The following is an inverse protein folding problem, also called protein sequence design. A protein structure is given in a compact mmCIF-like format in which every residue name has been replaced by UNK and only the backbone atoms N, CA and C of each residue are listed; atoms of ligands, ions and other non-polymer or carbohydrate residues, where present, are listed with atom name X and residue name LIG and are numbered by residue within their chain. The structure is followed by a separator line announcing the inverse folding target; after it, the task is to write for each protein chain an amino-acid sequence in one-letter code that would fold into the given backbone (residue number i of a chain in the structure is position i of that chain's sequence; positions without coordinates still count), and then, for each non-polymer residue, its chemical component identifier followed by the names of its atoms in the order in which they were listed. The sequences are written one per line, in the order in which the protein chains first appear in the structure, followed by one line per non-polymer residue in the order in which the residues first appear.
data_IF_868436424071
#
_entry.id   IF_868436424071
#
_cell.length_a   1.000
_cell.length_b   1.000
_cell.length_c   1.000
_cell.angle_alpha   90.00
_cell.angle_beta   90.00
_cell.angle_gamma   90.00
#
_symmetry.space_group_name_H-M   'P 1'
#
loop_
_entity.id
_entity.type
_entity.pdbx_description
1 polymer ?
#
# COMPACT_ATOMS: atom_id res chain seq x y z
N UNK A 1 -51.87 -36.95 -13.70
CA UNK A 1 -50.69 -36.71 -14.81
C UNK A 1 -50.78 -37.11 -16.54
N UNK A 2 -51.81 -36.88 -16.93
CA UNK A 2 -51.91 -37.24 -18.33
C UNK A 2 -51.88 -35.56 -19.60
N UNK A 3 -51.91 -34.21 -17.93
CA UNK A 3 -52.01 -33.48 -19.31
C UNK A 3 -50.82 -32.59 -19.40
N UNK A 4 -49.59 -33.11 -18.09
CA UNK A 4 -48.48 -32.07 -18.36
C UNK A 4 -47.35 -33.07 -19.24
N UNK A 5 -47.99 -34.20 -20.17
CA UNK A 5 -46.98 -34.39 -20.93
C UNK A 5 -47.19 -33.84 -22.31
N UNK A 6 -48.69 -33.98 -22.49
CA UNK A 6 -48.92 -33.58 -24.32
C UNK A 6 -48.92 -31.86 -24.14
N UNK A 7 -48.35 -30.88 -23.16
CA UNK A 7 -47.93 -29.69 -23.52
C UNK A 7 -46.05 -29.43 -23.56
N UNK A 8 -45.43 -30.93 -23.33
CA UNK A 8 -43.78 -30.59 -23.49
C UNK A 8 -43.39 -30.49 -24.88
N UNK A 9 -44.65 -30.21 -25.99
CA UNK A 9 -43.74 -30.23 -27.25
C UNK A 9 -44.28 -28.44 -27.75
N UNK A 10 -45.01 -27.07 -26.94
CA UNK A 10 -45.50 -26.68 -27.30
C UNK A 10 -44.37 -25.67 -27.42
N UNK A 11 -44.20 -24.69 -28.57
CA UNK A 11 -43.34 -24.04 -29.05
C UNK A 11 -42.91 -22.20 -28.06
N UNK A 12 -43.81 -22.32 -27.17
CA UNK A 12 -43.62 -21.37 -26.00
C UNK A 12 -43.08 -22.27 -24.58
N UNK A 13 -42.93 -23.58 -24.74
CA UNK A 13 -41.96 -23.91 -23.16
C UNK A 13 -40.62 -23.83 -23.51
N UNK A 14 -40.35 -23.63 -24.24
CA UNK A 14 -38.85 -23.29 -24.58
C UNK A 14 -38.75 -22.20 -23.73
N UNK A 15 -39.64 -21.27 -24.25
CA UNK A 15 -39.18 -20.04 -23.67
C UNK A 15 -39.30 -19.43 -22.11
N UNK A 16 -40.47 -20.08 -21.76
CA UNK A 16 -40.93 -20.31 -20.58
C UNK A 16 -39.77 -20.82 -19.68
N UNK A 17 -39.09 -21.98 -19.88
CA UNK A 17 -37.89 -22.32 -19.07
C UNK A 17 -36.91 -21.16 -19.17
N UNK A 18 -36.44 -20.90 -20.34
CA UNK A 18 -35.46 -19.68 -20.26
C UNK A 18 -35.82 -18.63 -19.59
N UNK A 19 -36.99 -17.78 -19.28
CA UNK A 19 -37.08 -17.07 -18.84
C UNK A 19 -37.32 -17.70 -16.82
N UNK A 20 -38.24 -18.45 -16.87
CA UNK A 20 -37.38 -19.19 -15.51
C UNK A 20 -36.00 -19.21 -14.90
N UNK A 21 -35.35 -19.74 -15.87
CA UNK A 21 -34.21 -19.67 -15.24
C UNK A 21 -33.37 -18.50 -15.34
N UNK A 22 -33.30 -17.79 -16.37
CA UNK A 22 -32.89 -15.81 -16.28
C UNK A 22 -33.57 -15.56 -14.85
N UNK A 23 -34.77 -15.57 -14.41
CA UNK A 23 -35.05 -15.25 -13.01
C UNK A 23 -34.33 -15.77 -11.82
N UNK A 24 -34.40 -17.07 -12.18
CA UNK A 24 -33.30 -17.75 -10.96
C UNK A 24 -31.98 -17.33 -10.83
N UNK A 25 -31.33 -17.24 -12.02
CA UNK A 25 -30.04 -16.99 -12.23
C UNK A 25 -29.73 -15.75 -11.53
N UNK A 26 -30.56 -14.83 -11.90
CA UNK A 26 -30.88 -12.83 -11.67
C UNK A 26 -31.10 -13.03 -10.22
N UNK A 27 -31.90 -13.81 -9.53
CA UNK A 27 -32.07 -13.74 -8.41
C UNK A 27 -31.66 -14.17 -7.10
N UNK A 28 -30.62 -15.62 -8.00
CA UNK A 28 -29.29 -16.00 -6.94
C UNK A 28 -28.06 -15.11 -7.13
N UNK A 29 -27.86 -13.87 -8.46
CA UNK A 29 -26.98 -12.92 -8.30
C UNK A 29 -27.41 -12.09 -7.29
N UNK A 30 -28.31 -11.60 -7.12
CA UNK A 30 -28.77 -10.74 -5.98
C UNK A 30 -28.24 -10.97 -4.94
N UNK A 31 -28.46 -12.12 -4.43
CA UNK A 31 -28.34 -12.58 -2.70
C UNK A 31 -26.60 -12.89 -2.69
N UNK A 32 -25.81 -13.64 -3.73
CA UNK A 32 -24.41 -13.27 -3.82
C UNK A 32 -23.67 -12.44 -4.47
N UNK A 33 -24.09 -11.00 -4.17
CA UNK A 33 -23.79 -9.48 -4.49
C UNK A 33 -23.43 -9.12 -3.09
N UNK A 34 -22.12 -9.00 -3.01
CA UNK A 34 -21.72 -8.83 -1.55
C UNK A 34 -22.07 -7.09 -1.23
N UNK A 35 -22.70 -7.36 -0.05
CA UNK A 35 -23.14 -5.89 0.23
C UNK A 35 -22.30 -4.87 0.40
N UNK A 36 -22.51 -3.51 0.13
CA UNK A 36 -21.43 -2.46 0.18
C UNK A 36 -21.43 -2.75 1.87
N UNK A 37 -19.59 -2.92 2.17
CA UNK A 37 -19.56 -2.72 3.56
C UNK A 37 -19.58 -1.20 3.64
N UNK A 38 -20.18 -1.23 4.57
CA UNK A 38 -20.54 -0.12 5.79
C UNK A 38 -19.33 0.88 6.59
N UNK A 39 -18.45 0.99 5.51
CA UNK A 39 -17.41 2.14 6.35
C UNK A 39 -18.67 3.35 6.41
N UNK A 40 -18.54 4.31 7.23
CA UNK A 40 -19.21 5.36 7.33
C UNK A 40 -19.19 6.02 5.75
N UNK A 41 -19.99 5.96 5.31
CA UNK A 41 -20.19 6.38 3.74
C UNK A 41 -19.91 8.11 3.49
N UNK A 42 -18.70 8.83 3.44
CA UNK A 42 -18.91 9.97 3.43
C UNK A 42 -19.86 10.78 2.93
N UNK A 43 -20.03 11.95 3.51
CA UNK A 43 -21.52 12.92 3.29
C UNK A 43 -21.41 13.50 2.33
N UNK A 44 -22.38 14.47 1.74
CA UNK A 44 -22.29 15.54 0.69
C UNK A 44 -21.50 16.63 1.35
N UNK A 45 -21.85 16.95 2.83
CA UNK A 45 -20.62 17.60 3.13
C UNK A 45 -19.26 17.58 3.23
N UNK A 46 -18.43 16.11 3.08
CA UNK A 46 -17.31 15.50 3.44
C UNK A 46 -16.71 16.25 1.80
N UNK A 47 -17.70 15.55 0.86
CA UNK A 47 -17.55 15.72 -0.58
C UNK A 47 -17.21 17.14 -0.94
N UNK A 48 -17.93 18.23 -0.62
CA UNK A 48 -17.89 19.12 -0.93
C UNK A 48 -16.54 19.90 0.01
N UNK A 49 -16.06 20.27 1.09
CA UNK A 49 -15.00 20.11 2.01
C UNK A 49 -13.83 19.99 1.18
N UNK A 50 -13.93 18.45 0.86
CA UNK A 50 -12.85 17.82 -0.14
C UNK A 50 -12.57 18.60 -1.33
N UNK A 51 -13.37 18.80 -1.84
CA UNK A 51 -13.52 19.80 -3.48
C UNK A 51 -13.14 21.17 -2.59
N UNK A 52 -13.47 21.74 -1.87
CA UNK A 52 -12.50 23.46 -1.31
C UNK A 52 -11.32 22.83 -1.03
N UNK A 53 -10.51 21.80 -0.68
CA UNK A 53 -9.38 22.07 -0.14
C UNK A 53 -8.50 21.54 -1.53
N UNK A 54 -9.18 20.58 -2.36
CA UNK A 54 -8.94 20.03 -3.44
C UNK A 54 -8.19 21.57 -4.63
N UNK A 55 -9.43 22.27 -4.84
CA UNK A 55 -9.43 23.67 -5.24
C UNK A 55 -8.75 24.33 -4.85
N UNK A 56 -8.01 24.29 -3.64
CA UNK A 56 -6.77 25.31 -2.97
C UNK A 56 -5.84 25.07 -3.06
N UNK A 57 -4.98 23.85 -3.21
CA UNK A 57 -4.46 23.19 -2.96
C UNK A 57 -3.80 22.51 -4.20
N UNK A 58 -4.53 21.92 -5.27
CA UNK A 58 -4.24 20.73 -5.69
C UNK A 58 -4.51 20.53 -7.43
N UNK A 59 -5.70 21.49 -7.81
CA UNK A 59 -6.31 21.97 -8.92
C UNK A 59 -5.01 22.46 -9.67
N UNK A 60 -4.17 23.23 -9.49
CA UNK A 60 -3.19 23.90 -9.94
C UNK A 60 -2.48 23.22 -11.16
N UNK A 61 -2.20 21.94 -10.37
CA UNK A 61 -1.56 20.79 -10.70
C UNK A 61 -2.34 19.89 -11.78
N UNK A 62 -3.74 19.15 -10.70
CA UNK A 62 -4.55 18.15 -11.32
C UNK A 62 -5.56 18.67 -12.22
N UNK A 63 -5.89 19.84 -12.15
CA UNK A 63 -6.67 20.53 -12.95
C UNK A 63 -7.73 20.60 -12.29
N UNK A 64 -8.88 22.05 -12.51
CA UNK A 64 -10.39 22.06 -11.68
C UNK A 64 -11.18 20.96 -11.48
N UNK A 65 -10.77 19.90 -12.50
CA UNK A 65 -12.00 18.76 -12.38
C UNK A 65 -11.19 17.62 -11.71
N UNK A 66 -9.93 17.75 -11.38
CA UNK A 66 -8.75 16.65 -11.48
C UNK A 66 -8.57 15.76 -12.66
N UNK A 67 -8.71 16.41 -13.75
CA UNK A 67 -8.98 15.70 -14.99
C UNK A 67 -7.45 15.74 -15.35
N UNK A 68 -6.24 16.21 -14.62
CA UNK A 68 -4.83 16.19 -14.59
C UNK A 68 -4.77 17.14 -16.08
N UNK A 69 -3.38 17.57 -15.67
CA UNK A 69 -2.37 18.86 -16.51
C UNK A 69 -1.30 18.06 -17.21
N UNK A 70 -0.49 18.83 -17.42
CA UNK A 70 0.99 18.97 -18.19
C UNK A 70 2.11 18.45 -16.60
N UNK A 71 1.36 19.43 -15.82
CA UNK A 71 2.13 19.25 -14.72
C UNK A 71 1.82 18.62 -13.32
N UNK A 72 0.69 17.54 -13.68
CA UNK A 72 0.17 16.81 -12.88
C UNK A 72 -0.49 15.15 -13.40
N UNK A 73 -0.62 14.12 -13.14
CA UNK A 73 -1.62 13.15 -13.77
C UNK A 73 -3.40 13.27 -13.19
N UNK A 74 -3.71 12.99 -13.95
CA UNK A 74 -5.28 12.84 -13.06
C UNK A 74 -5.56 12.21 -12.18
N UNK A 75 -6.25 12.36 -11.25
CA UNK A 75 -6.93 11.54 -10.00
C UNK A 75 -7.93 10.85 -10.07
N UNK A 76 -8.91 11.38 -11.39
CA UNK A 76 -9.75 10.45 -11.51
C UNK A 76 -9.52 9.18 -11.82
N UNK A 77 -10.29 8.12 -10.79
CA UNK A 77 -10.14 6.32 -10.44
C UNK A 77 -8.73 6.35 -9.70
N UNK A 78 -7.90 7.21 -9.04
CA UNK A 78 -7.04 6.71 -8.19
C UNK A 78 -7.80 6.13 -7.04
N UNK A 79 -8.68 6.78 -6.64
CA UNK A 79 -9.14 6.29 -5.25
C UNK A 79 -9.24 6.82 -4.35
N UNK A 80 -9.58 6.85 -3.01
CA UNK A 80 -8.87 7.24 -1.50
C UNK A 80 -7.97 6.83 -0.97
N UNK A 81 -7.64 5.91 -1.26
CA UNK A 81 -6.57 5.30 -0.92
C UNK A 81 -5.48 5.81 -1.18
N UNK A 82 -5.15 6.44 -2.40
CA UNK A 82 -3.90 7.02 -3.38
C UNK A 82 -3.94 8.34 -2.52
N UNK A 83 -5.28 9.05 -2.12
CA UNK A 83 -5.01 10.42 -1.44
C UNK A 83 -4.67 10.20 -0.45
N UNK A 84 -4.89 9.05 0.57
CA UNK A 84 -4.71 8.81 1.79
C UNK A 84 -3.36 8.48 1.88
N UNK A 85 -2.42 7.90 1.41
CA UNK A 85 -1.35 7.54 1.49
C UNK A 85 -0.65 8.62 0.85
N UNK A 86 -0.78 8.99 0.14
CA UNK A 86 0.23 10.57 -0.70
C UNK A 86 0.22 11.50 0.14
N UNK A 87 -1.12 12.06 0.76
CA UNK A 87 -1.52 13.21 1.90
C UNK A 87 -0.89 12.85 3.01
N UNK A 88 -1.62 11.66 3.34
CA UNK A 88 -1.00 11.51 4.84
C UNK A 88 0.29 11.13 4.95
N UNK A 89 1.21 10.21 3.92
CA UNK A 89 2.54 10.16 4.34
C UNK A 89 3.38 11.65 4.10
N UNK A 90 2.98 12.85 3.60
CA UNK A 90 3.40 14.39 3.33
C UNK A 90 3.71 13.88 2.14
N UNK A 91 3.92 13.33 1.41
CA UNK A 91 4.29 12.99 -0.24
C UNK A 91 3.74 14.11 -1.04
N UNK A 92 3.12 13.94 -1.24
CA UNK A 92 1.50 14.96 -1.58
C UNK A 92 1.03 16.50 -0.80
N UNK A 93 1.22 17.45 -0.80
CA UNK A 93 1.48 18.55 -2.15
C UNK A 93 2.75 18.44 -2.89
N UNK A 94 3.68 17.94 -3.90
CA UNK A 94 4.71 18.31 -4.02
C UNK A 94 5.67 19.93 -4.19
N UNK A 95 6.81 19.59 -3.50
CA UNK A 95 7.01 20.97 -3.20
C UNK A 95 8.09 21.56 -3.65
N UNK A 96 8.85 20.13 -4.85
CA UNK A 96 9.46 20.61 -5.99
C UNK A 96 9.48 19.47 -6.78
N UNK A 97 9.64 19.92 -8.33
CA UNK A 97 9.50 18.91 -9.24
C UNK A 97 11.24 17.75 -9.10
N UNK A 98 10.98 16.68 -8.65
CA UNK A 98 12.18 15.68 -8.05
C UNK A 98 12.05 14.66 -9.12
N UNK A 99 12.50 13.52 -8.84
CA UNK A 99 12.74 11.92 -9.90
C UNK A 99 11.63 11.02 -8.84
N UNK A 100 11.59 11.74 -7.64
CA UNK A 100 10.43 11.04 -6.81
C UNK A 100 10.14 11.64 -5.36
N UNK A 101 8.91 11.98 -5.45
CA UNK A 101 8.26 12.76 -3.90
C UNK A 101 8.78 11.84 -2.68
N UNK A 102 9.89 12.56 -2.16
CA UNK A 102 9.82 12.55 -0.60
C UNK A 102 8.72 13.07 0.62
N UNK A 103 8.81 12.37 1.36
CA UNK A 103 8.03 12.38 2.59
C UNK A 103 8.45 13.41 3.18
N UNK A 104 7.24 14.24 3.32
CA UNK A 104 7.25 16.10 4.42
C UNK A 104 6.47 15.83 5.82
N UNK A 105 7.01 16.86 6.82
CA UNK A 105 5.40 17.20 7.03
C UNK A 105 4.15 17.13 7.19
N UNK A 106 3.10 16.22 7.09
CA UNK A 106 2.27 15.92 6.74
C UNK A 106 1.29 18.00 6.67
N UNK A 107 0.89 18.16 5.96
CA UNK A 107 0.28 19.96 6.30
C UNK A 107 -1.73 19.69 6.36
N UNK A 108 -2.08 18.28 6.50
CA UNK A 108 -3.25 18.37 6.53
C UNK A 108 -3.45 18.14 7.81
N UNK A 109 -5.14 17.67 8.31
CA UNK A 109 -5.47 16.83 9.39
C UNK A 109 -6.04 15.83 8.60
N UNK A 110 -5.90 14.64 9.57
CA UNK A 110 -6.36 13.23 9.05
C UNK A 110 -8.37 13.29 8.67
N UNK A 111 -9.09 14.23 9.05
CA UNK A 111 -10.24 14.44 8.63
C UNK A 111 -10.06 15.30 7.52
N UNK A 112 -9.67 16.40 6.95
CA UNK A 112 -8.88 17.30 5.85
C UNK A 112 -8.68 16.01 4.41
N UNK A 113 -7.67 14.92 4.98
CA UNK A 113 -7.19 13.72 4.47
C UNK A 113 -8.46 13.29 3.79
N UNK A 114 -9.46 12.55 4.89
CA UNK A 114 -10.30 11.89 4.50
C UNK A 114 -11.30 12.51 3.25
N UNK A 115 -11.96 13.88 3.48
CA UNK A 115 -12.82 14.41 3.35
C UNK A 115 -11.78 14.54 1.13
N UNK A 116 -10.69 14.73 1.51
CA UNK A 116 -10.27 15.04 -0.10
C UNK A 116 -9.88 13.74 -0.91
N UNK A 117 -9.75 12.73 -0.05
CA UNK A 117 -10.00 11.33 -0.28
C UNK A 117 -11.75 10.84 -0.93
N UNK A 118 -12.76 11.39 -0.13
CA UNK A 118 -14.10 11.30 -0.62
C UNK A 118 -14.11 11.91 -1.99
N UNK A 119 -13.64 13.07 -2.16
CA UNK A 119 -13.88 14.10 -2.80
C UNK A 119 -13.24 13.23 -4.41
N UNK A 120 -12.11 12.64 -4.48
CA UNK A 120 -11.41 12.00 -5.72
C UNK A 120 -12.19 10.59 -5.48
N UNK A 121 -12.64 9.59 -4.94
CA UNK A 121 -13.66 8.80 -4.90
C UNK A 121 -14.63 9.37 -5.68
N UNK A 122 -15.21 10.20 -5.51
CA UNK A 122 -16.76 10.59 -5.96
C UNK A 122 -16.27 10.68 -7.40
N UNK A 123 -15.27 11.07 -7.81
CA UNK A 123 -15.22 11.22 -9.28
C UNK A 123 -14.97 10.12 -10.30
N UNK A 124 -14.78 9.11 -9.43
CA UNK A 124 -14.86 7.69 -10.19
C UNK A 124 -14.43 6.35 -9.33
N UNK A 125 -14.43 5.32 -10.10
CA UNK A 125 -13.98 3.78 -9.30
C UNK A 125 -12.55 3.65 -8.93
N UNK A 126 -11.92 3.47 -8.09
CA UNK A 126 -10.58 3.39 -7.59
C UNK A 126 -10.72 2.52 -6.19
N UNK A 127 -9.44 2.29 -5.54
CA UNK A 127 -8.83 1.55 -4.81
C UNK A 127 -9.18 2.47 -3.22
N UNK A 128 -10.39 1.92 -2.24
CA UNK A 128 -10.16 2.62 -1.10
C UNK A 128 -9.67 2.05 0.02
N UNK A 129 -9.64 3.31 1.03
CA UNK A 129 -9.00 3.13 2.47
C UNK A 129 -9.30 1.76 2.69
N UNK A 130 -8.01 1.16 3.14
CA UNK A 130 -8.55 -0.16 3.90
C UNK A 130 -9.73 -0.14 5.32
N UNK A 131 -10.26 -1.16 5.17
CA UNK A 131 -11.01 -1.33 6.75
C UNK A 131 -10.47 -1.22 7.83
N UNK A 132 -10.85 -0.95 8.88
CA UNK A 132 -10.30 -0.47 10.01
C UNK A 132 -9.52 -2.09 10.79
N UNK A 133 -10.07 -3.08 10.45
CA UNK A 133 -9.65 -4.59 10.86
C UNK A 133 -7.84 -4.67 10.12
N UNK A 134 -7.72 -3.87 8.80
CA UNK A 134 -6.64 -4.00 8.55
C UNK A 134 -5.67 -3.22 8.35
N UNK A 135 -6.20 -1.89 9.27
CA UNK A 135 -5.02 -0.40 9.47
C UNK A 135 -4.65 -1.03 10.34
N UNK A 136 -4.14 -1.77 11.72
CA UNK A 136 -3.63 -2.70 12.62
C UNK A 136 -2.45 -3.07 12.47
N UNK A 137 -1.54 -3.73 13.14
CA UNK A 137 -0.70 -4.68 13.35
C UNK A 137 -1.14 -6.22 13.73
N UNK A 138 -1.22 -7.32 13.26
CA UNK A 138 -1.00 -8.43 14.39
C UNK A 138 -0.06 -9.19 15.05
N UNK A 139 -0.24 -9.40 16.07
CA UNK A 139 1.11 -10.28 16.86
C UNK A 139 1.18 -11.84 16.92
N UNK A 140 -0.43 -12.28 15.84
CA UNK A 140 0.44 -14.21 15.80
C UNK A 140 1.51 -14.18 15.07
N UNK A 141 2.64 -15.27 15.57
CA UNK A 141 3.47 -15.27 14.79
C UNK A 141 3.07 -16.37 13.80
N UNK A 142 2.51 -16.79 13.41
CA UNK A 142 1.98 -17.49 11.85
C UNK A 142 1.77 -16.71 11.22
N UNK A 143 1.07 -16.10 11.27
CA UNK A 143 0.52 -14.23 10.06
C UNK A 143 1.81 -13.74 9.96
N UNK A 144 2.79 -13.48 10.56
CA UNK A 144 4.10 -12.92 10.84
C UNK A 144 5.16 -13.37 9.96
N UNK A 145 5.11 -14.83 10.06
CA UNK A 145 6.00 -15.54 9.45
C UNK A 145 5.58 -15.55 8.03
N UNK A 146 4.33 -16.16 8.12
CA UNK A 146 3.71 -16.04 5.98
C UNK A 146 4.10 -14.46 5.80
N UNK A 147 3.65 -13.28 6.22
CA UNK A 147 4.21 -11.66 6.01
C UNK A 147 5.55 -11.79 5.56
N UNK A 148 6.40 -12.37 6.40
CA UNK A 148 7.88 -12.70 5.81
C UNK A 148 8.43 -13.14 4.31
N UNK A 149 7.57 -14.42 4.09
CA UNK A 149 7.72 -15.18 3.25
C UNK A 149 7.08 -14.36 1.91
N UNK A 150 5.99 -13.99 2.57
CA UNK A 150 5.69 -13.31 1.16
C UNK A 150 6.15 -11.80 0.95
N UNK A 151 6.75 -10.95 1.34
CA UNK A 151 7.82 -9.77 1.89
C UNK A 151 9.04 -10.18 0.94
N UNK A 152 9.43 -11.03 1.56
CA UNK A 152 10.87 -12.25 0.79
C UNK A 152 10.60 -12.11 -1.04
N UNK A 153 9.38 -12.46 -0.94
CA UNK A 153 9.14 -12.96 -2.41
C UNK A 153 8.56 -11.84 -3.18
N UNK A 154 8.12 -10.94 -2.76
CA UNK A 154 7.23 -9.84 -3.51
C UNK A 154 8.27 -8.49 -3.80
N UNK A 155 8.95 -8.05 -2.19
CA UNK A 155 9.62 -6.82 -1.74
C UNK A 155 10.19 -6.60 -1.35
N UNK A 156 11.35 -7.55 -1.45
CA UNK A 156 12.71 -7.58 -0.99
C UNK A 156 13.84 -7.17 -1.55
N UNK A 157 13.25 -7.24 -2.99
CA UNK A 157 14.21 -7.26 -4.17
C UNK A 157 14.65 -5.01 -4.55
N UNK A 158 13.22 -4.69 -4.01
CA UNK A 158 13.49 -3.43 -3.53
C UNK A 158 13.96 -3.01 -1.72
N UNK A 159 13.39 -3.42 -1.58
CA UNK A 159 13.18 -2.60 -0.39
C UNK A 159 14.01 -3.28 0.91
N UNK A 160 15.12 -3.91 0.54
CA UNK A 160 16.19 -4.92 1.60
C UNK A 160 15.13 -5.96 1.92
N UNK A 161 15.84 -7.44 2.49
CA UNK A 161 15.03 -8.52 3.62
C UNK A 161 14.26 -7.88 4.41
N UNK A 162 14.67 -6.91 5.25
CA UNK A 162 14.39 -6.13 6.53
C UNK A 162 13.41 -4.70 6.35
N UNK A 163 12.54 -4.50 5.36
CA UNK A 163 12.57 -3.23 4.72
C UNK A 163 13.39 -2.16 4.70
N UNK A 164 15.12 -1.76 4.87
CA UNK A 164 15.93 -1.36 4.94
C UNK A 164 16.12 -0.08 4.34
N UNK A 165 15.37 -0.19 2.63
CA UNK A 165 14.95 0.54 1.56
C UNK A 165 16.44 -0.10 0.98
N UNK A 166 16.34 0.72 -0.50
CA UNK A 166 17.09 0.38 -1.49
C UNK A 166 17.48 1.71 -2.41
N UNK A 167 17.92 1.78 -3.61
CA UNK A 167 18.75 2.68 -4.54
C UNK A 167 17.83 1.93 -5.85
N UNK A 168 17.01 2.54 -6.23
CA UNK A 168 16.76 2.58 -7.92
C UNK A 168 17.32 3.06 -9.19
N UNK A 169 16.66 3.15 -10.45
CA UNK A 169 17.74 3.72 -11.05
C UNK A 169 17.10 5.07 -11.25
N UNK A 170 17.89 6.18 -12.25
CA UNK A 170 17.07 7.32 -12.32
C UNK A 170 17.30 8.52 -11.05
N UNK A 171 17.65 8.27 -10.37
CA UNK A 171 18.27 8.97 -8.90
C UNK A 171 16.35 8.15 -8.00
N UNK A 172 16.06 7.39 -8.43
CA UNK A 172 14.60 7.00 -7.04
C UNK A 172 15.11 5.81 -6.64
N UNK A 173 14.35 5.77 -5.02
CA UNK A 173 14.91 4.87 -4.25
C UNK A 173 13.64 3.82 -3.74
N UNK A 174 14.08 3.01 -3.18
CA UNK A 174 12.83 2.08 -2.06
C UNK A 174 13.16 3.15 -0.87
N UNK A 175 11.75 3.78 0.20
CA UNK A 175 11.63 3.97 0.84
C UNK A 175 12.54 2.86 2.24
N UNK A 176 13.04 3.54 3.48
CA UNK A 176 12.67 2.66 4.43
C UNK A 176 11.39 2.44 5.22
N UNK A 177 10.84 1.07 5.33
CA UNK A 177 9.74 0.51 5.59
C UNK A 177 9.96 0.05 7.19
N UNK A 178 10.56 0.61 8.03
CA UNK A 178 10.59 1.06 9.58
C UNK A 178 9.65 2.44 9.59
N UNK A 179 8.78 2.37 11.07
CA UNK A 179 8.25 3.24 11.42
C UNK A 179 6.86 3.42 10.65
N UNK A 180 6.41 2.94 10.09
CA UNK A 180 5.52 3.14 8.69
C UNK A 180 4.22 2.28 9.74
N UNK A 181 3.11 2.88 9.84
CA UNK A 181 2.04 2.23 9.93
C UNK A 181 1.35 1.11 9.29
N UNK A 182 0.49 0.47 9.33
CA UNK A 182 -0.22 -0.78 8.68
C UNK A 182 -1.10 -0.44 7.57
N UNK A 183 -1.94 0.96 8.27
CA UNK A 183 -2.60 1.31 6.91
C UNK A 183 -2.05 2.06 5.58
N UNK A 184 -0.88 2.48 5.98
CA UNK A 184 -0.10 3.26 4.62
C UNK A 184 1.01 1.92 4.30
N UNK A 185 1.33 0.76 4.68
CA UNK A 185 2.17 -0.32 3.84
C UNK A 185 0.78 -0.73 2.99
N UNK A 186 -0.83 -0.85 3.81
CA UNK A 186 -1.40 -1.43 3.01
C UNK A 186 -2.07 -0.52 1.60
N UNK A 187 -1.61 0.29 1.94
CA UNK A 187 -2.32 1.55 0.53
C UNK A 187 -1.45 1.44 -0.09
N UNK A 188 0.20 1.72 0.46
CA UNK A 188 1.19 1.37 -0.76
C UNK A 188 1.45 0.30 -1.48
N UNK A 189 0.96 -0.99 -1.33
CA UNK A 189 0.44 -1.75 -1.95
C UNK A 189 -0.34 -2.05 -2.63
N UNK A 190 -1.45 -1.52 -2.55
CA UNK A 190 -2.92 -1.10 -2.93
C UNK A 190 -2.85 -0.65 -4.21
N UNK A 191 -1.82 0.74 -4.07
CA UNK A 191 -1.84 1.65 -4.99
C UNK A 191 -1.01 1.33 -5.58
N UNK A 192 0.38 1.23 -5.46
CA UNK A 192 1.55 1.24 -6.57
C UNK A 192 2.32 2.73 -6.24
N UNK A 193 2.52 3.57 -5.48
CA UNK A 193 3.22 4.59 -5.29
C UNK A 193 4.28 4.83 -6.36
N UNK A 194 4.51 5.61 -7.62
CA UNK A 194 5.47 5.98 -8.08
C UNK A 194 6.31 4.98 -8.78
N UNK A 195 7.17 4.45 -8.62
CA UNK A 195 8.04 3.20 -9.08
C UNK A 195 7.08 1.79 -8.68
N UNK A 196 7.07 1.64 -7.22
CA UNK A 196 6.25 0.30 -6.67
C UNK A 196 5.08 -0.33 -7.75
N UNK A 197 5.32 -1.48 -8.04
CA UNK A 197 4.16 -1.84 -8.87
C UNK A 197 2.75 -2.10 -7.72
N UNK A 198 1.86 -2.22 -8.65
CA UNK A 198 0.15 -2.59 -7.89
C UNK A 198 -0.05 -3.55 -7.22
N UNK A 199 -0.01 -3.80 -6.48
CA UNK A 199 -0.78 -5.70 -5.20
C UNK A 199 -2.06 -5.50 -5.20
N UNK A 200 -2.45 -5.49 -6.15
CA UNK A 200 -4.83 -5.47 -5.69
C UNK A 200 -4.40 -6.83 -5.05
N UNK A 201 -5.80 -6.68 -4.13
CA UNK A 201 -6.24 -7.86 -3.30
C UNK A 201 -6.58 -8.94 -4.12
N UNK A 202 -6.49 -9.27 -5.85
CA UNK A 202 -6.23 -10.16 -6.39
C UNK A 202 -5.11 -11.18 -6.69
N UNK A 203 -3.90 -10.38 -5.97
CA UNK A 203 -2.85 -11.19 -6.26
C UNK A 203 -2.45 -10.82 -4.59
N UNK A 204 -2.38 -10.25 -3.94
CA UNK A 204 -1.87 -10.16 -2.51
C UNK A 204 -3.31 -9.81 -1.62
N UNK A 205 -3.62 -10.75 -0.68
CA UNK A 205 -5.65 -10.60 -0.02
C UNK A 205 -5.23 -9.60 1.13
N UNK A 206 -6.12 -8.95 1.28
CA UNK A 206 -6.15 -7.99 2.59
C UNK A 206 -5.96 -8.11 3.55
N UNK A 207 -5.87 -9.75 4.36
CA UNK A 207 -5.06 -10.36 5.24
C UNK A 207 -3.63 -10.74 4.98
N UNK A 208 -3.44 -11.15 3.63
CA UNK A 208 -1.77 -11.11 3.49
C UNK A 208 -1.17 -9.72 3.26
N UNK A 209 -1.88 -8.51 3.12
CA UNK A 209 -1.33 -7.69 3.58
C UNK A 209 -1.44 -7.02 4.55
N UNK A 210 -2.13 -7.19 5.23
CA UNK A 210 -2.14 -6.83 6.78
C UNK A 210 -0.89 -7.83 7.57
N UNK A 211 -0.50 -9.51 7.10
CA UNK A 211 0.78 -9.95 7.19
C UNK A 211 2.22 -9.91 6.90
N UNK A 212 1.95 -8.92 5.82
CA UNK A 212 3.48 -8.09 5.39
C UNK A 212 3.45 -6.88 6.41
N UNK A 213 2.48 -6.21 6.38
CA UNK A 213 3.14 -5.09 7.31
C UNK A 213 3.19 -5.32 8.77
N UNK A 214 2.69 -6.32 9.28
CA UNK A 214 3.49 -7.20 10.91
C UNK A 214 4.50 -7.37 10.57
N UNK A 215 4.83 -8.24 9.67
CA UNK A 215 6.50 -9.05 9.53
C UNK A 215 7.29 -7.38 9.79
N UNK A 216 7.18 -6.51 9.13
CA UNK A 216 7.68 -5.17 8.54
C UNK A 216 8.26 -4.51 10.20
N UNK A 217 6.57 -4.40 10.83
CA UNK A 217 6.58 -3.81 11.98
C UNK A 217 7.58 -4.89 12.97
N UNK A 218 7.37 -6.13 12.92
CA UNK A 218 8.46 -7.27 13.73
C UNK A 218 9.58 -6.68 13.64
N UNK A 219 10.22 -6.75 12.46
CA UNK A 219 11.43 -6.72 11.49
C UNK A 219 12.24 -5.73 12.31
N UNK A 220 11.58 -4.36 12.27
CA UNK A 220 11.73 -2.93 13.04
C UNK A 220 11.89 -2.81 14.37
N UNK A 221 11.20 -3.44 15.14
CA UNK A 221 11.46 -3.62 16.48
C UNK A 221 11.79 -4.86 17.46
N UNK A 222 12.34 -6.21 16.85
CA UNK A 222 12.66 -7.16 17.24
C UNK A 222 14.66 -6.83 17.47
N UNK A 223 14.83 -7.04 18.99
CA UNK A 223 16.31 -6.80 19.44
C UNK A 223 17.57 -7.59 18.28
N UNK A 224 18.46 -6.95 17.92
CA UNK A 224 19.58 -7.58 17.05
C UNK A 224 20.29 -8.72 18.07
N UNK A 225 20.29 -9.97 18.09
CA UNK A 225 20.80 -11.15 19.05
C UNK A 225 22.46 -10.70 19.00
N UNK A 226 22.70 -9.98 17.73
CA UNK A 226 24.52 -10.01 17.48
C UNK A 226 25.02 -8.40 17.93
N UNK A 227 23.86 -7.66 18.74
CA UNK A 227 24.42 -6.45 19.20
C UNK A 227 24.04 -5.43 18.34
N UNK A 228 25.18 -4.55 17.41
CA UNK A 228 24.88 -3.44 16.69
C UNK A 228 24.51 -3.74 15.16
N UNK A 229 23.61 -3.58 14.48
CA UNK A 229 22.55 -4.17 13.23
C UNK A 229 23.21 -3.62 12.09
N UNK A 230 23.64 -2.35 12.10
CA UNK A 230 25.01 -1.48 11.46
C UNK A 230 23.78 -1.05 10.22
N UNK A 231 22.84 -1.13 10.29
CA UNK A 231 21.45 -0.59 9.51
C UNK A 231 20.87 -1.68 8.40
N UNK A 232 20.88 -3.13 9.31
CA UNK A 232 20.64 -4.11 8.63
C UNK A 232 20.84 -4.38 7.12
N UNK A 233 22.04 -3.96 6.31
CA UNK A 233 22.00 -3.66 5.19
C UNK A 233 23.45 -4.91 4.81
N UNK A 234 23.23 -5.77 5.47
CA UNK A 234 24.47 -6.93 5.60
C UNK A 234 26.26 -6.61 5.52
N UNK A 235 26.71 -7.35 4.31
CA UNK A 235 27.80 -7.34 4.02
C UNK A 235 28.63 -6.52 3.96
N UNK A 236 27.88 -5.05 3.53
CA UNK A 236 28.39 -3.74 3.11
C UNK A 236 28.80 -3.03 4.15
N UNK A 237 27.83 -3.12 4.91
CA UNK A 237 27.94 -2.09 6.26
C UNK A 237 29.34 -2.91 7.09
N UNK A 238 29.09 -4.31 7.23
CA UNK A 238 29.61 -4.96 8.18
C UNK A 238 30.77 -5.31 7.54
N UNK A 239 31.16 -5.18 6.66
CA UNK A 239 32.93 -5.03 5.95
C UNK A 239 33.68 -3.94 5.77
N UNK A 240 32.74 -2.91 5.63
CA UNK A 240 33.19 -1.36 5.46
C UNK A 240 33.33 -0.97 7.40
N UNK A 241 32.34 -1.66 8.12
CA UNK A 241 33.19 -2.08 9.64
C UNK A 241 34.30 -2.59 10.29
N UNK A 242 34.04 -3.40 9.42
CA UNK A 242 35.31 -4.67 9.98
C UNK A 242 36.91 -4.03 9.16
N UNK A 243 36.63 -3.41 8.04
CA UNK A 243 37.81 -2.49 7.32
C UNK A 243 37.99 -1.58 8.25
N UNK A 244 36.96 -0.75 9.06
CA UNK A 244 37.62 0.29 9.24
C UNK A 244 37.79 0.30 10.61
N UNK A 245 37.15 -0.44 11.44
CA UNK A 245 37.68 -0.10 12.82
C UNK A 245 38.12 -1.63 13.37
N UNK A 246 37.89 -2.94 12.38
CA UNK A 246 38.83 -4.08 12.61
C UNK A 246 40.28 -3.97 12.75
N UNK A 247 40.63 -3.13 11.52
CA UNK A 247 41.82 -3.50 10.77
C UNK A 247 42.56 -2.19 11.53
N UNK A 248 42.32 -0.75 11.78
CA UNK A 248 42.30 0.16 12.84
C UNK A 248 42.88 -0.13 13.87
N UNK A 249 42.17 -1.13 14.72
CA UNK A 249 42.88 -1.92 15.83
C UNK A 249 43.52 -2.80 15.93
N UNK A 250 43.74 -3.30 15.02
CA UNK A 250 44.45 -4.22 14.66
C UNK A 250 45.91 -4.03 14.41
N UNK A 251 46.31 -2.48 13.24
CA UNK A 251 47.37 -1.97 13.30
C UNK A 251 47.68 -1.38 14.36
N UNK A 252 46.79 -0.72 15.03
CA UNK A 252 46.60 -0.36 16.06
C UNK A 252 48.07 -0.93 17.73
N UNK A 253 47.55 -2.24 17.50
CA UNK A 253 47.73 -3.60 18.08
C UNK A 253 49.37 -3.72 17.80
N UNK A 254 49.66 -4.25 16.39
CA UNK A 254 50.95 -3.98 15.64
C UNK A 254 51.39 -3.05 16.35
N UNK A 255 51.16 -1.76 16.22
CA UNK A 255 52.38 -0.20 16.48
C UNK A 255 52.84 -0.67 17.77
N UNK A 256 51.61 -1.03 18.29
CA UNK A 256 51.78 -0.98 20.24
C UNK A 256 52.62 -2.37 20.69
N UNK A 257 52.10 -3.16 19.95
CA UNK A 257 53.53 -4.41 20.55
C UNK A 257 55.10 -4.47 20.12
N UNK A 258 54.80 -3.57 18.38
CA UNK A 258 56.52 -3.20 18.34
C UNK A 258 56.96 -2.18 18.63
N UNK A 259 56.34 -1.14 19.57
CA UNK A 259 56.89 0.01 19.90
C UNK A 259 57.33 -0.71 21.64
N UNK A 260 56.69 -1.49 22.48
CA UNK A 260 57.20 -2.03 23.47
C UNK A 260 58.60 -3.05 23.32
N UNK A 261 58.72 -3.89 21.97
CA UNK A 261 59.51 -4.71 21.77
C UNK A 261 61.08 -4.28 21.27
N UNK A 262 61.09 -2.97 20.44
CA UNK A 262 61.85 -2.09 20.45
C UNK A 262 62.45 -0.98 22.08
#
# INVERSE_FOLDING_TARGET
MKALAARRRHPLGGVVVMLLALLVVGGAYSVLTPAPASAAAATDDDIQAGKELFLANCANCHGLQAQGTDAGPTLIGVGSASVDFQVGTGRMPLSANQPQAHDKPVQFSDEQIAQMGAFVASLGPGPAVPPAEFQEFTDDPERISKGNELFRTNCAMCHNVVGAGGALTRGKWAPNLQDVSAKHIYEAMLTGPQSMPVFNDANITPEEKQDIASYLHFAGTEPSPGGLTLGGLGPVSEGLFAWAAGILALVGCAVWLGAKAS
#
